data_IF_980085075407
#
_entry.id   IF_980085075407
#
_cell.length_a   1.000
_cell.length_b   1.000
_cell.length_c   1.000
_cell.angle_alpha   90.00
_cell.angle_beta   90.00
_cell.angle_gamma   90.00
#
_symmetry.space_group_name_H-M   'P 1'
#
loop_
_entity.id
_entity.type
_entity.pdbx_description
1 polymer ?
#
# COMPACT_ATOMS: atom_id res chain seq x y z
N UNK A 1 -34.95 20.17 -13.17
CA UNK A 1 -33.99 19.42 -12.16
C UNK A 1 -33.28 18.07 -13.04
N UNK A 2 -31.53 18.50 -13.06
CA UNK A 2 -30.82 17.67 -13.70
C UNK A 2 -29.84 16.93 -12.07
N UNK A 3 -30.30 15.07 -12.60
CA UNK A 3 -29.98 14.07 -12.06
C UNK A 3 -28.12 14.18 -12.08
N UNK A 4 -27.46 14.18 -10.93
CA UNK A 4 -26.22 14.62 -10.81
C UNK A 4 -26.15 12.64 -10.89
N UNK A 5 -25.42 11.91 -11.98
CA UNK A 5 -24.96 10.71 -11.80
C UNK A 5 -23.42 10.54 -11.33
N UNK A 6 -23.33 10.04 -10.03
CA UNK A 6 -22.32 9.73 -9.17
C UNK A 6 -21.63 8.24 -9.58
N UNK A 7 -20.66 8.49 -10.66
CA UNK A 7 -19.72 7.46 -10.82
C UNK A 7 -18.86 7.61 -10.09
N UNK A 8 -19.63 6.59 -9.30
CA UNK A 8 -18.08 6.57 -8.16
C UNK A 8 -17.67 5.07 -9.10
N UNK A 9 -16.41 5.55 -9.67
CA UNK A 9 -15.01 4.58 -10.54
C UNK A 9 -14.50 4.78 -8.51
N UNK A 10 -14.38 3.32 -8.17
CA UNK A 10 -13.59 3.53 -6.90
C UNK A 10 -12.20 3.74 -7.46
N UNK A 11 -11.87 4.87 -6.64
CA UNK A 11 -10.23 5.44 -7.03
C UNK A 11 -9.22 4.50 -6.84
N UNK A 12 -9.76 3.33 -6.12
CA UNK A 12 -8.52 2.56 -5.26
C UNK A 12 -9.00 1.02 -5.24
N UNK A 13 -8.27 0.32 -5.94
CA UNK A 13 -8.13 -1.15 -5.56
C UNK A 13 -8.27 -1.76 -4.30
N UNK A 14 -7.35 -0.88 -3.19
CA UNK A 14 -6.91 -1.76 -1.91
C UNK A 14 -8.57 -1.17 -0.97
N UNK A 15 -8.78 -2.39 -0.46
CA UNK A 15 -9.71 -2.61 0.53
C UNK A 15 -10.20 -1.78 1.49
N UNK A 16 -8.63 -1.48 1.93
CA UNK A 16 -8.84 -0.93 3.31
C UNK A 16 -9.45 0.99 2.92
N UNK A 17 -8.63 1.19 1.84
CA UNK A 17 -8.82 2.49 1.78
C UNK A 17 -10.46 2.95 0.65
N UNK A 18 -10.82 2.08 0.32
CA UNK A 18 -12.21 1.83 -0.13
C UNK A 18 -13.61 2.15 1.34
N UNK A 19 -12.82 1.57 2.30
CA UNK A 19 -13.96 1.14 3.39
C UNK A 19 -13.32 2.83 4.18
N UNK A 20 -13.07 3.34 3.45
CA UNK A 20 -12.47 5.18 3.96
C UNK A 20 -13.21 6.04 3.52
N UNK A 21 -14.11 7.15 4.24
CA UNK A 21 -14.66 8.61 3.98
C UNK A 21 -13.74 9.15 3.02
N UNK A 22 -14.31 9.90 2.33
CA UNK A 22 -13.49 10.61 0.87
C UNK A 22 -12.61 12.00 1.34
N UNK A 23 -13.32 12.30 3.28
CA UNK A 23 -12.52 13.30 3.71
C UNK A 23 -10.91 12.33 4.24
N UNK A 24 -11.19 11.54 4.69
CA UNK A 24 -10.03 10.79 5.15
C UNK A 24 -8.99 10.52 4.43
N UNK A 25 -9.59 9.93 2.89
CA UNK A 25 -8.62 9.50 2.27
C UNK A 25 -8.18 11.00 1.42
N UNK A 26 -8.93 12.55 0.76
CA UNK A 26 -8.16 13.57 1.62
C UNK A 26 -7.21 13.71 1.85
N UNK A 27 -7.61 13.77 3.44
CA UNK A 27 -6.40 13.86 4.56
C UNK A 27 -5.20 13.57 4.60
N UNK A 28 -5.06 12.28 4.02
CA UNK A 28 -4.28 11.45 3.46
C UNK A 28 -3.12 12.19 2.74
N UNK A 29 -3.12 12.58 2.15
CA UNK A 29 -3.08 13.10 0.68
C UNK A 29 -1.77 11.83 0.36
N UNK A 30 -2.29 10.91 -0.50
CA UNK A 30 -1.67 9.90 -0.85
C UNK A 30 -1.04 10.24 -2.29
N UNK A 31 -0.26 9.94 -2.79
CA UNK A 31 0.40 9.40 -3.95
C UNK A 31 1.25 8.60 -4.48
N UNK A 32 0.42 8.47 -5.48
CA UNK A 32 0.92 6.80 -6.56
C UNK A 32 2.61 6.61 -6.69
N UNK A 33 3.05 5.35 -6.45
CA UNK A 33 4.27 5.00 -6.64
C UNK A 33 4.13 3.61 -7.29
N UNK A 34 5.14 3.94 -8.41
CA UNK A 34 5.34 2.76 -9.06
C UNK A 34 6.72 1.75 -8.40
N UNK A 35 6.89 0.76 -8.40
CA UNK A 35 8.38 -0.01 -7.97
C UNK A 35 8.63 -0.61 -9.24
N UNK A 36 9.95 -1.30 -9.14
CA UNK A 36 10.19 -1.69 -10.19
C UNK A 36 10.07 -3.31 -9.22
N UNK A 37 10.58 -4.35 -9.92
CA UNK A 37 10.37 -5.58 -9.88
C UNK A 37 11.34 -5.66 -8.53
N UNK A 38 11.00 -6.85 -7.41
CA UNK A 38 12.44 -6.49 -6.61
C UNK A 38 13.30 -5.63 -5.33
N UNK A 39 12.28 -4.21 -5.86
CA UNK A 39 12.92 -3.31 -5.03
C UNK A 39 12.73 -3.08 -3.57
N UNK A 40 13.37 -2.85 -3.10
CA UNK A 40 13.36 -3.18 -1.33
C UNK A 40 12.95 -1.70 -0.72
N UNK A 41 12.00 -1.87 -0.85
CA UNK A 41 10.64 -0.74 -0.09
C UNK A 41 11.00 -0.87 1.38
N UNK A 42 11.85 -1.31 2.35
CA UNK A 42 11.94 -0.94 3.61
C UNK A 42 13.18 -1.85 3.91
N UNK A 43 14.18 -1.56 5.00
CA UNK A 43 14.84 -2.42 5.56
C UNK A 43 14.97 -2.43 7.25
N UNK A 44 14.79 -4.18 7.87
CA UNK A 44 14.58 -3.86 9.36
C UNK A 44 16.06 -2.89 10.16
N UNK A 45 15.29 -2.39 11.16
CA UNK A 45 16.33 -1.22 11.73
C UNK A 45 16.20 -0.10 11.47
N UNK A 46 15.93 0.38 10.29
CA UNK A 46 15.94 1.78 9.76
C UNK A 46 14.22 2.38 10.27
N UNK A 47 14.82 3.58 10.30
CA UNK A 47 13.16 4.58 10.41
C UNK A 47 12.51 4.43 9.58
N UNK A 48 10.88 4.23 9.73
CA UNK A 48 9.62 4.00 8.95
C UNK A 48 9.37 5.63 8.33
N UNK A 49 9.71 5.68 7.06
CA UNK A 49 9.26 7.00 6.80
C UNK A 49 8.10 7.05 5.67
N UNK A 50 7.44 5.61 5.30
CA UNK A 50 6.34 6.30 4.58
C UNK A 50 5.56 4.66 4.80
N UNK A 51 4.32 5.11 4.64
CA UNK A 51 3.09 4.02 4.52
C UNK A 51 2.54 3.71 3.09
N UNK A 52 2.75 2.30 2.71
CA UNK A 52 2.25 1.90 1.40
C UNK A 52 1.34 1.44 1.64
N UNK A 53 0.26 1.43 0.60
CA UNK A 53 -1.36 0.80 0.36
C UNK A 53 -0.98 -0.19 -0.98
N UNK A 54 -0.68 -1.40 -1.25
CA UNK A 54 -0.86 -1.55 -2.62
C UNK A 54 -1.94 -1.87 -3.34
N UNK A 55 -1.96 -1.35 -4.47
CA UNK A 55 -2.97 -1.37 -5.33
C UNK A 55 -2.71 -2.50 -6.55
N UNK A 56 -1.72 -2.64 -7.18
CA UNK A 56 -1.44 -3.73 -7.91
C UNK A 56 -0.33 -4.86 -7.47
N UNK A 57 -0.18 -6.13 -7.73
CA UNK A 57 0.98 -6.78 -7.69
C UNK A 57 1.45 -7.13 -6.04
N UNK A 58 2.22 -7.65 -5.92
CA UNK A 58 2.54 -8.14 -4.25
C UNK A 58 3.73 -7.43 -3.77
N UNK A 59 3.89 -7.38 -2.50
CA UNK A 59 4.72 -7.12 -1.45
C UNK A 59 4.66 -8.35 -0.71
N UNK A 60 6.48 -8.72 -0.40
CA UNK A 60 6.97 -9.92 0.62
C UNK A 60 7.68 -9.11 1.58
N UNK A 61 7.28 -9.63 2.54
CA UNK A 61 8.10 -8.88 3.78
C UNK A 61 8.82 -10.42 4.68
N UNK A 62 10.42 -9.66 4.91
CA UNK A 62 11.16 -11.02 5.25
C UNK A 62 11.78 -10.58 6.42
N UNK A 63 12.14 -11.56 7.17
CA UNK A 63 12.85 -11.39 8.29
C UNK A 63 14.37 -12.00 8.20
N UNK A 64 15.35 -11.37 8.76
CA UNK A 64 16.26 -12.23 9.20
C UNK A 64 16.85 -12.70 10.41
N UNK A 65 17.03 -13.94 10.15
CA UNK A 65 17.76 -14.46 11.76
C UNK A 65 18.92 -14.26 11.62
N UNK A 66 19.71 -14.26 13.36
CA UNK A 66 21.10 -14.59 13.54
C UNK A 66 21.79 -14.65 12.89
N UNK A 67 22.00 -16.46 11.90
CA UNK A 67 22.30 -16.97 11.38
C UNK A 67 22.35 -16.46 9.42
N UNK A 68 21.94 -15.18 9.59
CA UNK A 68 21.55 -14.54 8.36
C UNK A 68 20.58 -15.91 7.37
N UNK A 69 20.03 -16.24 7.79
CA UNK A 69 19.01 -17.31 6.98
C UNK A 69 17.88 -16.14 7.22
N UNK A 70 17.28 -15.66 5.84
CA UNK A 70 16.08 -15.11 5.84
C UNK A 70 14.49 -15.76 5.69
N UNK A 71 13.83 -15.60 6.52
CA UNK A 71 12.32 -16.36 6.33
C UNK A 71 11.14 -14.91 5.80
N UNK A 72 10.62 -15.61 4.67
CA UNK A 72 9.08 -14.71 4.67
C UNK A 72 8.34 -15.13 5.70
N UNK A 73 8.00 -13.56 6.41
CA UNK A 73 7.18 -13.53 7.11
C UNK A 73 5.32 -13.50 7.03
N UNK A 74 5.02 -12.10 5.67
CA UNK A 74 3.94 -12.69 5.12
C UNK A 74 3.61 -11.59 3.68
N UNK A 75 2.98 -11.82 3.11
CA UNK A 75 2.32 -11.10 1.92
C UNK A 75 1.61 -10.48 1.58
N UNK A 76 1.91 -9.41 0.82
CA UNK A 76 0.43 -8.42 0.66
C UNK A 76 0.50 -8.10 -1.07
N UNK A 77 -0.65 -8.28 -1.18
CA UNK A 77 -1.42 -7.80 -2.32
C UNK A 77 -2.47 -8.24 -3.16
#
# INVERSE_FOLDING_TARGET
>A
MSATVYVSATVYKNLLLQSLDAEVIKRLSLEPVTFELEHQIEFPGESIRYLYFVEEGMASLTTTFENSAQVEVGMFG
#
